data_IF_504507037871
#
_entry.id   IF_504507037871
#
_cell.length_a   1.000
_cell.length_b   1.000
_cell.length_c   1.000
_cell.angle_alpha   90.00
_cell.angle_beta   90.00
_cell.angle_gamma   90.00
#
_symmetry.space_group_name_H-M   'P 1'
#
loop_
_entity.id
_entity.type
_entity.pdbx_description
1 polymer ?
#
# COMPACT_ATOMS: atom_id res chain seq x y z
N UNK A 1 -2.92 18.50 17.07
CA UNK A 1 -3.76 17.43 16.11
C UNK A 1 -2.10 16.81 15.08
N UNK A 2 -2.18 15.28 15.18
CA UNK A 2 -1.04 14.39 14.47
C UNK A 2 -1.10 14.91 12.74
N UNK A 3 -0.26 15.39 12.60
CA UNK A 3 0.33 15.42 11.18
C UNK A 3 -0.02 13.82 10.09
N UNK A 4 -0.61 14.41 8.75
CA UNK A 4 -0.65 13.00 8.04
C UNK A 4 0.07 11.99 8.26
N UNK A 5 1.52 12.31 8.07
CA UNK A 5 2.43 11.53 8.63
C UNK A 5 2.84 10.49 9.66
N UNK A 6 2.34 10.95 10.76
CA UNK A 6 2.46 10.71 12.02
C UNK A 6 0.85 9.98 12.37
N UNK A 7 0.16 9.97 11.88
CA UNK A 7 -0.86 9.37 11.65
C UNK A 7 -0.70 7.38 10.16
N UNK A 8 -0.26 7.90 9.40
CA UNK A 8 0.32 6.86 8.42
C UNK A 8 1.25 5.93 8.82
N UNK A 9 1.72 6.54 9.49
CA UNK A 9 3.49 5.78 10.70
C UNK A 9 2.38 4.86 11.69
N UNK A 10 1.15 5.05 12.09
CA UNK A 10 0.38 4.41 13.08
C UNK A 10 -0.04 3.11 12.56
N UNK A 11 -0.24 3.39 10.78
CA UNK A 11 -0.66 2.59 10.40
C UNK A 11 0.30 1.50 9.86
N UNK A 12 1.05 1.72 9.52
CA UNK A 12 2.34 0.99 9.12
C UNK A 12 3.05 0.35 9.95
N UNK A 13 3.48 0.90 11.40
CA UNK A 13 3.24 0.08 12.68
C UNK A 13 2.68 -0.99 12.83
N UNK A 14 1.79 -1.14 12.93
CA UNK A 14 0.37 -2.22 13.11
C UNK A 14 0.55 -3.13 12.16
N UNK A 15 1.10 -2.82 11.15
CA UNK A 15 0.80 -3.94 9.31
C UNK A 15 2.13 -4.68 9.66
N UNK A 16 3.67 -3.96 9.97
CA UNK A 16 4.54 -4.50 9.90
C UNK A 16 4.51 -5.56 11.23
N UNK A 17 3.92 -5.63 11.98
CA UNK A 17 3.89 -6.64 13.27
C UNK A 17 2.69 -7.47 13.01
N UNK A 18 1.70 -7.46 11.86
CA UNK A 18 1.23 -8.68 11.45
C UNK A 18 2.03 -9.44 10.23
N UNK A 19 2.23 -10.40 10.86
CA UNK A 19 3.44 -11.50 10.09
C UNK A 19 2.93 -12.21 8.83
N UNK A 20 1.35 -11.30 8.50
CA UNK A 20 0.63 -11.83 7.22
C UNK A 20 1.66 -11.15 6.38
N UNK A 21 1.50 -9.73 6.51
CA UNK A 21 2.04 -8.77 5.37
C UNK A 21 3.95 -9.00 5.81
N UNK A 22 4.34 -8.92 4.36
CA UNK A 22 4.96 -9.61 3.99
C UNK A 22 6.10 -8.22 3.11
N UNK A 23 5.49 -7.55 2.40
CA UNK A 23 6.02 -6.43 2.00
C UNK A 23 5.13 -4.80 2.07
N UNK A 24 5.46 -3.86 2.15
CA UNK A 24 4.49 -2.68 1.74
C UNK A 24 5.57 -1.52 1.00
N UNK A 25 4.57 -1.21 0.09
CA UNK A 25 5.79 0.56 -0.80
C UNK A 25 4.96 1.36 -0.64
N UNK A 26 5.02 2.60 -0.74
CA UNK A 26 4.52 4.12 -1.23
C UNK A 26 4.36 3.92 -3.02
N UNK A 27 3.49 3.93 -3.75
CA UNK A 27 3.50 4.20 -4.96
C UNK A 27 2.71 5.45 -5.12
N UNK A 28 2.59 5.98 -6.76
CA UNK A 28 1.94 7.38 -7.59
C UNK A 28 3.02 8.45 -6.44
N UNK A 29 1.77 9.85 -6.44
CA UNK A 29 2.67 11.22 -6.40
C UNK A 29 3.35 11.21 -5.48
N UNK A 30 3.23 10.30 -4.10
CA UNK A 30 4.21 10.98 -3.26
C UNK A 30 5.35 9.63 -3.47
N UNK A 31 5.35 8.69 -4.23
CA UNK A 31 6.53 7.62 -4.47
C UNK A 31 7.34 8.82 -5.61
N UNK A 32 6.97 9.55 -6.23
CA UNK A 32 7.66 10.04 -7.43
C UNK A 32 8.23 11.34 -7.07
N UNK A 33 7.33 12.10 -6.21
CA UNK A 33 7.79 13.31 -5.26
C UNK A 33 7.39 14.06 -6.23
N UNK A 34 5.95 14.03 -6.64
CA UNK A 34 5.02 14.99 -7.04
C UNK A 34 3.80 15.26 -6.42
N UNK A 35 3.89 14.87 -5.52
CA UNK A 35 2.39 15.13 -4.29
C UNK A 35 2.39 16.43 -4.37
N UNK A 36 0.82 16.84 -3.71
CA UNK A 36 0.42 18.42 -3.51
C UNK A 36 0.37 18.21 -1.95
N UNK A 37 -0.11 19.19 -1.09
CA UNK A 37 -0.24 19.49 0.25
C UNK A 37 -1.68 18.59 0.27
N UNK A 38 -2.92 18.31 -0.90
CA UNK A 38 -3.69 17.64 -0.50
C UNK A 38 -3.57 16.44 -1.43
N UNK A 39 -2.72 16.01 -1.96
CA UNK A 39 -2.35 14.37 -2.35
C UNK A 39 -2.76 13.47 -1.28
N UNK A 40 -3.53 12.57 -1.74
CA UNK A 40 -3.77 10.95 -0.72
C UNK A 40 -2.24 10.28 -1.11
N UNK A 41 -2.68 9.37 -0.16
CA UNK A 41 -1.24 8.25 -0.27
C UNK A 41 -1.55 6.95 -0.71
N UNK A 42 -0.94 6.44 -1.07
CA UNK A 42 -1.03 5.34 -2.28
C UNK A 42 -0.08 3.98 -1.53
N UNK A 43 -0.38 3.36 -1.17
CA UNK A 43 -0.29 2.30 -0.29
C UNK A 43 0.07 0.90 -1.17
N UNK A 44 0.94 -0.17 -1.76
CA UNK A 44 0.75 -1.66 -2.03
C UNK A 44 1.09 -2.05 -0.61
N UNK A 45 0.02 -2.92 -0.12
CA UNK A 45 0.63 -3.91 0.64
C UNK A 45 0.63 -5.57 0.77
N UNK A 46 1.60 -5.99 0.63
CA UNK A 46 1.50 -7.61 -0.28
C UNK A 46 1.83 -8.54 1.23
N UNK A 47 1.06 -9.27 1.02
CA UNK A 47 0.32 -10.49 1.97
C UNK A 47 0.26 -11.63 1.93
N UNK A 48 0.28 -12.65 2.75
CA UNK A 48 0.01 -14.27 2.46
C UNK A 48 -1.27 -14.62 2.05
N UNK A 49 -2.34 -13.89 3.22
CA UNK A 49 -3.60 -14.18 3.07
C UNK A 49 -3.75 -12.33 2.97
N UNK A 50 -4.40 -12.05 1.95
CA UNK A 50 -5.11 -11.02 1.71
C UNK A 50 -6.28 -10.63 2.45
N UNK A 51 -7.20 -11.45 2.75
CA UNK A 51 -8.03 -11.57 3.02
C UNK A 51 -8.36 -11.44 4.40
N UNK A 52 -7.85 -11.51 5.15
CA UNK A 52 -7.39 -11.74 6.66
C UNK A 52 -7.40 -10.00 7.35
N UNK A 53 -6.57 -9.56 6.21
CA UNK A 53 -6.41 -7.60 6.17
C UNK A 53 -7.97 -7.32 5.92
N UNK A 54 -8.71 -7.63 4.70
CA UNK A 54 -9.51 -6.83 4.04
C UNK A 54 -10.78 -7.13 5.01
N UNK A 55 -10.39 -8.23 6.30
CA UNK A 55 -12.23 -8.68 6.53
C UNK A 55 -11.87 -7.68 8.25
N UNK A 56 -10.30 -7.93 9.03
CA UNK A 56 -10.54 -7.22 10.11
C UNK A 56 -10.48 -5.44 9.96
N UNK A 57 -9.80 -4.88 8.72
CA UNK A 57 -10.76 -3.34 8.97
C UNK A 57 -10.25 -2.94 10.34
N UNK A 58 -9.90 -3.30 11.47
CA UNK A 58 -9.55 -2.50 12.86
C UNK A 58 -7.96 -1.53 12.27
N UNK A 59 -7.23 -2.12 11.75
CA UNK A 59 -5.96 -1.57 11.49
C UNK A 59 -6.32 0.19 11.00
N UNK A 60 -7.48 0.30 9.88
CA UNK A 60 -6.93 1.59 9.28
C UNK A 60 -7.32 2.60 10.09
N UNK A 61 -8.60 2.61 11.27
CA UNK A 61 -8.85 3.27 12.60
C UNK A 61 -7.84 3.53 13.69
N UNK A 62 -6.61 3.08 12.90
CA UNK A 62 -5.83 3.39 14.42
C UNK A 62 -4.78 4.90 13.27
N UNK A 63 -5.26 5.02 12.45
CA UNK A 63 -4.58 6.64 12.16
C UNK A 63 -6.25 7.55 12.30
N UNK A 64 -7.11 7.41 12.63
CA UNK A 64 -8.31 8.23 12.88
C UNK A 64 -9.61 7.82 12.62
N UNK A 65 -10.55 8.78 12.83
CA UNK A 65 -11.90 8.03 12.77
C UNK A 65 -12.16 8.08 11.41
N UNK A 66 -12.66 7.17 10.14
CA UNK A 66 -12.52 7.68 8.74
C UNK A 66 -14.32 7.76 8.44
N UNK A 67 -14.64 9.34 7.72
CA UNK A 67 -15.84 9.09 7.25
C UNK A 67 -16.65 8.34 6.26
N UNK A 68 -15.55 7.77 5.70
CA UNK A 68 -15.65 6.59 4.29
C UNK A 68 -14.76 5.80 4.07
N UNK A 69 -14.92 4.59 3.40
CA UNK A 69 -14.43 3.74 3.37
C UNK A 69 -14.69 2.89 1.99
N UNK A 70 -14.63 3.15 0.31
CA UNK A 70 -14.73 2.54 -0.60
C UNK A 70 -13.93 1.37 -0.69
N UNK A 71 -14.37 0.43 -1.78
CA UNK A 71 -13.44 -0.91 -1.80
C UNK A 71 -13.77 -1.43 -3.66
N UNK A 72 -12.63 -1.28 -4.06
CA UNK A 72 -12.35 -1.24 -5.47
C UNK A 72 -11.54 -2.42 -5.62
N UNK A 73 -11.36 -3.49 -6.92
CA UNK A 73 -10.74 -4.15 -7.21
C UNK A 73 -10.38 -3.94 -8.72
N UNK A 74 -8.86 -4.37 -8.59
CA UNK A 74 -7.83 -3.71 -9.59
C UNK A 74 -6.89 -5.15 -10.03
N UNK A 75 -7.50 -6.13 -10.57
CA UNK A 75 -7.12 -7.45 -11.13
C UNK A 75 -6.30 -8.16 -9.93
N UNK A 76 -5.40 -8.52 -9.58
CA UNK A 76 -4.62 -9.18 -8.27
C UNK A 76 -5.07 -8.70 -6.98
N UNK A 77 -5.03 -7.10 -7.09
CA UNK A 77 -4.99 -5.73 -5.59
C UNK A 77 -6.68 -5.22 -5.81
N UNK A 78 -6.64 -5.37 -4.26
CA UNK A 78 -7.98 -5.15 -3.95
C UNK A 78 -7.80 -3.42 -3.16
N UNK A 79 -8.49 -2.57 -4.04
CA UNK A 79 -8.04 -0.96 -2.92
C UNK A 79 -9.32 -1.00 -1.78
N UNK A 80 -8.86 -0.52 -0.77
CA UNK A 80 -9.35 0.15 0.30
C UNK A 80 -9.50 1.44 0.50
N UNK A 81 -9.80 2.76 -0.14
CA UNK A 81 -9.37 3.62 0.22
C UNK A 81 -10.13 4.84 0.95
N UNK A 82 -9.74 5.24 1.81
CA UNK A 82 -10.16 5.50 3.31
C UNK A 82 -10.28 7.16 3.22
N UNK A 83 -10.93 8.28 3.34
CA UNK A 83 -10.73 9.12 3.87
C UNK A 83 -11.40 9.54 5.20
N UNK A 84 -10.66 9.58 5.94
CA UNK A 84 -10.41 10.56 7.45
C UNK A 84 -10.99 11.50 7.74
N UNK A 85 -11.68 11.45 8.85
CA UNK A 85 -12.25 12.56 8.61
C UNK A 85 -11.43 14.51 9.43
N UNK A 86 -9.76 13.95 9.56
CA UNK A 86 -9.56 14.94 9.76
C UNK A 86 -8.68 15.05 8.13
N UNK A 87 -9.55 15.04 7.54
CA UNK A 87 -9.06 15.72 5.66
C UNK A 87 -8.04 14.66 5.23
N UNK A 88 -7.25 13.99 5.70
CA UNK A 88 -6.53 13.21 4.61
C UNK A 88 -7.33 11.66 4.10
N UNK A 89 -6.30 11.45 2.95
CA UNK A 89 -7.29 10.11 2.20
C UNK A 89 -5.94 9.41 2.32
N UNK A 90 -5.84 7.88 2.61
CA UNK A 90 -5.12 6.95 2.04
C UNK A 90 -6.01 5.59 1.20
N UNK A 91 -5.19 5.17 0.09
CA UNK A 91 -5.78 3.83 -0.72
C UNK A 91 -4.18 3.01 -0.18
N UNK A 92 -5.41 1.68 0.36
CA UNK A 92 -4.60 0.92 0.98
C UNK A 92 -4.42 -0.10 -0.70
N UNK A 93 -4.21 -0.63 -1.36
CA UNK A 93 -3.97 -1.64 -2.30
C UNK A 93 -3.55 -2.82 -1.47
N UNK A 94 -4.01 -3.47 -1.46
CA UNK A 94 -3.86 -5.59 -0.60
C UNK A 94 -3.85 -6.05 -1.47
N UNK A 95 -2.86 -7.22 -1.88
CA UNK A 95 -3.12 -8.44 -2.83
C UNK A 95 -2.09 -9.51 -2.06
N UNK A 96 -2.09 -10.42 -2.66
CA UNK A 96 -1.22 -11.32 -2.28
C UNK A 96 0.64 -11.51 -2.88
N UNK A 97 0.89 -11.56 -1.71
CA UNK A 97 2.46 -11.86 -2.51
C UNK A 97 3.04 -12.04 -4.31
N UNK A 98 1.79 -12.94 -5.02
CA UNK A 98 2.09 -13.24 -6.38
C UNK A 98 1.60 -12.31 -6.75
N UNK A 99 1.50 -10.94 -6.31
CA UNK A 99 1.35 -9.96 -7.19
C UNK A 99 2.34 -9.75 -7.79
N UNK A 100 3.37 -9.52 -7.20
CA UNK A 100 5.04 -9.18 -7.12
C UNK A 100 5.67 -10.33 -7.91
N UNK A 101 5.16 -11.93 -8.32
CA UNK A 101 5.26 -12.91 -9.16
C UNK A 101 6.02 -12.70 -10.23
N UNK A 102 6.76 -13.51 -10.39
CA UNK A 102 7.98 -13.54 -12.11
C UNK A 102 7.65 -14.84 -12.66
N UNK A 103 7.22 -14.31 -14.03
CA UNK A 103 7.69 -12.89 -14.78
C UNK A 103 6.31 -12.11 -14.16
N UNK A 104 6.62 -10.27 -13.58
CA UNK A 104 6.01 -9.43 -13.29
C UNK A 104 4.45 -9.30 -14.49
N UNK A 105 3.31 -9.66 -13.62
CA UNK A 105 2.02 -8.92 -14.10
C UNK A 105 2.33 -7.70 -14.87
N UNK A 106 1.48 -7.37 -16.29
CA UNK A 106 1.71 -5.89 -16.95
C UNK A 106 1.24 -4.53 -15.90
N UNK A 107 0.27 -5.00 -15.61
CA UNK A 107 -0.45 -3.79 -14.26
C UNK A 107 0.75 -3.73 -13.04
N UNK A 108 1.04 -4.90 -12.57
CA UNK A 108 1.90 -4.88 -11.61
C UNK A 108 3.30 -3.80 -11.68
N UNK A 109 3.63 -4.33 -13.08
CA UNK A 109 4.73 -3.65 -13.74
C UNK A 109 4.65 -2.06 -13.94
N UNK A 110 3.53 -1.65 -14.65
CA UNK A 110 3.28 -0.40 -14.93
C UNK A 110 3.13 0.65 -13.61
N UNK A 111 2.12 -0.09 -12.42
CA UNK A 111 2.11 0.05 -10.95
C UNK A 111 3.80 0.78 -10.93
N UNK A 112 4.82 -0.32 -10.93
CA UNK A 112 6.20 -0.32 -10.21
C UNK A 112 6.72 1.14 -10.81
N UNK A 113 6.82 1.07 -12.40
CA UNK A 113 7.10 2.11 -13.04
C UNK A 113 6.78 3.38 -12.98
N UNK A 114 5.69 3.53 -12.64
CA UNK A 114 4.91 4.61 -12.25
C UNK A 114 5.19 5.04 -10.60
N UNK A 115 6.40 5.08 -9.89
CA UNK A 115 6.78 5.08 -8.71
C UNK A 115 6.63 4.17 -7.97
N UNK A 116 7.64 3.66 -7.39
CA UNK A 116 7.51 2.91 -6.49
C UNK A 116 8.75 3.38 -5.13
N UNK A 117 8.46 3.28 -4.04
CA UNK A 117 9.39 3.30 -3.02
C UNK A 117 8.84 2.45 -2.03
N UNK A 118 9.73 1.32 -1.30
CA UNK A 118 9.61 0.34 -0.94
C UNK A 118 10.07 0.80 0.86
N UNK A 119 9.13 0.50 1.93
CA UNK A 119 8.92 1.11 2.85
C UNK A 119 9.31 -0.55 4.05
N UNK A 120 9.01 -1.83 3.83
CA UNK A 120 9.12 -2.77 4.17
C UNK A 120 9.08 -3.52 3.58
N UNK A 121 10.17 -4.84 3.92
CA UNK A 121 10.14 -6.09 3.00
C UNK A 121 11.32 -6.80 3.27
N UNK A 122 11.12 -7.62 4.31
CA UNK A 122 11.95 -8.45 4.92
C UNK A 122 12.19 -9.36 4.68
N UNK A 123 11.47 -10.18 3.29
CA UNK A 123 11.92 -11.01 2.17
C UNK A 123 12.08 -10.96 0.99
N UNK A 124 12.62 -9.31 0.05
CA UNK A 124 13.00 -8.80 -0.95
C UNK A 124 12.11 -9.14 -2.18
N UNK A 125 10.97 -9.31 -1.89
CA UNK A 125 9.33 -9.68 -2.57
C UNK A 125 10.05 -8.44 -3.66
N UNK A 126 9.88 -6.91 -3.17
CA UNK A 126 9.25 -6.18 -4.32
C UNK A 126 11.10 -5.06 -4.87
N UNK A 127 11.38 -5.54 -3.65
CA UNK A 127 13.12 -5.23 -4.29
C UNK A 127 13.41 -6.51 -5.97
N UNK A 128 13.46 -7.31 -5.12
CA UNK A 128 13.80 -8.69 -6.48
C UNK A 128 12.86 -7.94 -7.47
N UNK A 129 11.20 -7.99 -7.60
CA UNK A 129 10.74 -7.14 -8.69
C UNK A 129 11.12 -6.47 -8.91
N UNK A 130 11.39 -5.46 -8.92
CA UNK A 130 11.73 -3.90 -9.11
C UNK A 130 13.12 -4.34 -9.68
N UNK A 131 14.05 -4.97 -9.27
CA UNK A 131 15.33 -5.50 -10.16
C UNK A 131 14.91 -6.24 -11.56
N UNK A 132 13.79 -7.33 -11.70
CA UNK A 132 13.45 -7.88 -12.91
C UNK A 132 12.92 -6.90 -13.77
N UNK A 133 12.16 -6.08 -13.56
CA UNK A 133 11.70 -5.02 -14.21
C UNK A 133 12.92 -4.30 -15.16
N UNK A 134 13.89 -3.97 -14.19
CA UNK A 134 14.91 -2.88 -14.60
C UNK A 134 15.97 -3.58 -15.65
N UNK A 135 15.98 -5.21 -15.72
CA UNK A 135 16.63 -5.87 -16.01
C UNK A 135 16.12 -6.13 -17.98
N UNK A 136 14.87 -5.53 -18.33
CA UNK A 136 14.12 -5.82 -19.13
C UNK A 136 14.24 -4.02 -19.86
#
# INVERSE_FOLDING_TARGET
MLDKWARLDRVLQVLRLDLNVRAIAIVGSHARGEARPDSDVDLVILCIEPQALLQAREWIFVAGETSHISREEYGQLVSLRAHYESGFEVEFGIASVSWAGLPVDPGSASVARNGMKVIYDPDDILHSMLESIERK
#
